data_IF_626825751893
#
_entry.id   IF_626825751893
#
_cell.length_a   1.000
_cell.length_b   1.000
_cell.length_c   1.000
_cell.angle_alpha   90.00
_cell.angle_beta   90.00
_cell.angle_gamma   90.00
#
_symmetry.space_group_name_H-M   'P 1'
#
loop_
_entity.id
_entity.type
_entity.pdbx_description
1 polymer ?
#
# COMPACT_ATOMS: atom_id res chain seq x y z
N UNK A 1 -13.75 -24.71 5.40
CA UNK A 1 -13.95 -26.07 5.33
C UNK A 1 -13.47 -26.70 3.44
N UNK A 2 -14.48 -26.15 2.80
CA UNK A 2 -14.69 -26.73 1.53
C UNK A 2 -13.55 -26.63 0.74
N UNK A 3 -12.43 -25.47 0.53
CA UNK A 3 -11.02 -25.63 0.45
C UNK A 3 -10.52 -26.40 0.52
N UNK A 4 -9.97 -26.53 2.05
CA UNK A 4 -9.00 -27.58 2.31
C UNK A 4 -9.28 -29.12 1.90
N UNK A 5 -10.67 -29.16 2.17
CA UNK A 5 -11.32 -30.76 1.78
C UNK A 5 -10.47 -30.91 0.41
N UNK A 6 -10.59 -29.88 -0.20
CA UNK A 6 -10.08 -30.01 -1.81
C UNK A 6 -8.63 -29.95 -1.90
N UNK A 7 -7.84 -29.68 -0.89
CA UNK A 7 -6.61 -29.49 -0.64
C UNK A 7 -5.83 -31.11 -0.15
N UNK A 8 -6.75 -31.84 0.99
CA UNK A 8 -6.75 -33.05 1.21
C UNK A 8 -6.94 -33.96 0.37
N UNK A 9 -8.08 -33.69 -0.99
CA UNK A 9 -8.67 -34.94 -2.14
C UNK A 9 -7.54 -34.67 -2.99
N UNK A 10 -6.67 -33.30 -3.44
CA UNK A 10 -5.90 -33.51 -4.42
C UNK A 10 -4.90 -34.03 -3.96
N UNK A 11 -4.32 -34.27 -2.78
CA UNK A 11 -3.25 -34.72 -2.13
C UNK A 11 -3.48 -36.22 -2.07
N UNK A 12 -4.52 -37.00 -1.59
CA UNK A 12 -5.00 -38.09 -1.74
C UNK A 12 -4.90 -38.51 -3.15
N UNK A 13 -5.15 -37.73 -3.45
CA UNK A 13 -5.34 -38.68 -5.43
C UNK A 13 -3.48 -38.19 -5.68
N UNK A 14 -3.03 -37.67 -5.59
CA UNK A 14 -1.44 -37.67 -5.85
C UNK A 14 -0.66 -38.80 -5.17
N UNK A 15 -0.91 -39.36 -4.22
CA UNK A 15 -0.73 -40.68 -3.41
C UNK A 15 -1.15 -41.56 -4.27
N UNK A 16 -2.55 -41.60 -4.36
CA UNK A 16 -3.15 -42.84 -5.07
C UNK A 16 -2.62 -42.80 -6.68
N UNK A 17 -1.94 -41.91 -7.44
CA UNK A 17 -1.88 -42.49 -8.52
C UNK A 17 -0.25 -42.49 -8.47
N UNK A 18 0.47 -42.13 -7.79
CA UNK A 18 1.85 -42.73 -7.46
C UNK A 18 2.08 -44.05 -6.76
N UNK A 19 0.95 -44.59 -6.22
CA UNK A 19 0.77 -45.99 -5.34
C UNK A 19 0.44 -47.04 -6.92
N UNK A 20 -0.44 -46.56 -7.67
CA UNK A 20 -0.91 -47.12 -8.81
C UNK A 20 0.16 -47.56 -9.76
N UNK A 21 0.88 -46.44 -10.22
CA UNK A 21 2.02 -46.11 -11.24
C UNK A 21 2.91 -47.04 -11.04
N UNK A 22 3.58 -47.18 -9.21
CA UNK A 22 4.46 -48.20 -8.65
C UNK A 22 4.18 -49.70 -8.45
N UNK A 23 2.80 -49.94 -8.67
CA UNK A 23 2.20 -51.31 -8.67
C UNK A 23 2.19 -52.18 -9.62
N UNK A 24 2.10 -50.77 -11.12
CA UNK A 24 2.19 -51.41 -12.38
C UNK A 24 3.50 -51.34 -12.98
N UNK A 25 4.29 -51.06 -12.57
CA UNK A 25 5.60 -50.68 -13.26
C UNK A 25 6.66 -51.40 -13.32
N UNK A 26 6.56 -52.64 -12.29
CA UNK A 26 7.27 -53.96 -12.20
C UNK A 26 6.91 -54.95 -10.92
N UNK A 27 5.88 -55.79 -11.89
CA UNK A 27 5.76 -57.22 -10.93
C UNK A 27 7.17 -57.47 -10.54
N UNK A 28 7.60 -58.21 -9.45
CA UNK A 28 8.48 -59.33 -9.22
C UNK A 28 9.68 -58.95 -7.77
N UNK A 29 10.12 -57.60 -7.41
CA UNK A 29 10.84 -57.24 -6.61
C UNK A 29 10.01 -56.94 -5.09
N UNK A 30 10.09 -57.79 -4.30
CA UNK A 30 9.36 -57.73 -2.90
C UNK A 30 10.11 -56.99 -1.93
N UNK A 31 11.38 -56.41 -2.25
CA UNK A 31 12.02 -55.33 -1.53
C UNK A 31 11.73 -53.50 -1.89
N UNK A 32 11.31 -53.75 -3.44
CA UNK A 32 10.35 -52.29 -3.80
C UNK A 32 9.65 -52.07 -3.28
N UNK A 33 8.73 -53.12 -2.85
CA UNK A 33 7.10 -53.07 -2.49
C UNK A 33 7.05 -52.13 -1.10
N UNK A 34 8.11 -53.50 -0.11
CA UNK A 34 8.32 -53.14 1.08
C UNK A 34 8.60 -51.59 1.86
N UNK A 35 9.62 -51.10 0.46
CA UNK A 35 10.17 -49.82 0.38
C UNK A 35 9.10 -48.67 0.45
N UNK A 36 8.19 -48.69 -0.57
CA UNK A 36 7.31 -47.89 -1.34
C UNK A 36 6.01 -47.80 0.09
N UNK A 37 5.86 -49.53 0.70
CA UNK A 37 4.79 -49.02 1.78
C UNK A 37 5.38 -48.73 3.15
N UNK A 38 7.18 -48.88 3.33
CA UNK A 38 7.20 -47.77 4.41
C UNK A 38 6.96 -46.35 4.33
N UNK A 39 7.44 -46.33 3.36
CA UNK A 39 7.48 -44.45 2.43
C UNK A 39 6.07 -44.18 2.62
N UNK A 40 5.05 -44.72 2.43
CA UNK A 40 3.38 -44.49 2.33
C UNK A 40 3.23 -44.32 3.79
N UNK A 41 3.46 -45.05 4.71
CA UNK A 41 3.20 -44.98 6.16
C UNK A 41 3.62 -43.96 6.80
N UNK A 42 5.11 -43.88 6.74
CA UNK A 42 6.19 -43.03 7.11
C UNK A 42 5.19 -41.45 6.74
N UNK A 43 5.18 -40.98 5.24
CA UNK A 43 4.52 -40.03 4.93
C UNK A 43 2.95 -39.37 5.86
N UNK A 44 2.23 -40.33 5.66
CA UNK A 44 1.06 -40.66 6.63
C UNK A 44 1.34 -40.13 7.82
N UNK A 45 2.16 -40.78 8.57
CA UNK A 45 2.57 -40.36 10.08
C UNK A 45 3.16 -39.39 9.96
N UNK A 46 3.98 -38.52 9.48
CA UNK A 46 4.20 -37.50 9.80
C UNK A 46 3.69 -36.27 9.30
N UNK A 47 2.23 -36.35 7.97
CA UNK A 47 1.16 -35.98 7.49
C UNK A 47 -0.05 -35.43 9.21
N UNK A 48 -0.12 -36.65 9.49
CA UNK A 48 -1.04 -36.74 10.69
C UNK A 48 -0.81 -36.21 12.00
N UNK A 49 0.94 -36.56 11.74
CA UNK A 49 1.38 -35.70 13.06
C UNK A 49 1.31 -34.08 12.94
N UNK A 50 1.80 -33.37 11.96
CA UNK A 50 1.61 -31.88 11.62
C UNK A 50 0.26 -31.40 11.68
N UNK A 51 -0.53 -32.24 11.10
CA UNK A 51 -2.04 -31.72 10.81
C UNK A 51 -2.68 -31.61 12.46
N UNK A 52 -2.34 -32.94 13.37
CA UNK A 52 -2.28 -32.98 14.68
C UNK A 52 -1.43 -31.86 15.37
N UNK A 53 -0.45 -31.23 15.17
CA UNK A 53 0.24 -30.28 15.84
C UNK A 53 -0.60 -28.87 15.82
N UNK A 54 -0.55 -28.73 14.55
CA UNK A 54 -1.74 -27.70 13.82
C UNK A 54 -2.49 -27.11 14.44
N UNK A 55 -3.44 -28.17 14.77
CA UNK A 55 -4.62 -28.47 15.62
C UNK A 55 -4.69 -27.52 17.20
N UNK A 56 -3.02 -28.73 17.56
CA UNK A 56 -3.25 -28.38 19.31
C UNK A 56 -2.73 -26.87 19.53
N UNK A 57 -2.02 -26.49 18.55
CA UNK A 57 -1.40 -25.14 18.43
C UNK A 57 -1.75 -24.44 17.57
N UNK A 58 -2.70 -23.77 17.88
CA UNK A 58 -2.95 -22.95 16.55
C UNK A 58 -2.21 -21.76 16.53
N UNK A 59 -1.46 -22.03 15.36
CA UNK A 59 -0.54 -20.80 14.87
C UNK A 59 -1.36 -19.50 14.80
N UNK A 60 -1.80 -18.72 15.76
CA UNK A 60 -2.29 -17.71 15.91
C UNK A 60 -2.55 -16.71 14.79
N UNK A 61 -3.68 -17.27 14.41
CA UNK A 61 -4.01 -16.89 12.84
C UNK A 61 -3.97 -14.76 12.92
N UNK A 62 -3.08 -14.56 11.83
CA UNK A 62 -2.89 -13.33 11.93
C UNK A 62 -2.81 -12.31 13.30
N UNK A 63 -1.82 -12.05 14.09
CA UNK A 63 -1.56 -10.91 15.16
C UNK A 63 -3.39 -9.95 15.35
N UNK A 64 -3.26 -9.56 16.57
CA UNK A 64 -4.52 -8.89 16.58
C UNK A 64 -4.37 -7.64 16.18
N UNK A 65 -2.73 -6.96 15.64
CA UNK A 65 -2.39 -6.03 15.12
C UNK A 65 -2.69 -5.78 13.96
N UNK A 66 -2.33 -7.28 13.30
CA UNK A 66 -2.76 -7.05 11.98
C UNK A 66 -3.89 -6.90 11.42
N UNK A 67 -4.63 -7.58 12.50
CA UNK A 67 -6.49 -7.92 12.23
C UNK A 67 -6.93 -6.53 12.29
N UNK A 68 -6.33 -5.45 13.47
CA UNK A 68 -6.81 -3.90 13.28
C UNK A 68 -6.32 -3.00 12.67
N UNK A 69 -5.10 -3.63 11.92
CA UNK A 69 -4.75 -2.80 10.84
C UNK A 69 -5.61 -3.11 9.29
N UNK A 70 -6.03 -3.99 8.96
CA UNK A 70 -6.90 -4.39 7.60
C UNK A 70 -8.38 -3.71 7.87
N UNK A 71 -8.46 -2.23 7.69
CA UNK A 71 -9.33 -1.68 7.26
C UNK A 71 -10.48 -1.70 8.07
N UNK A 72 -10.84 -0.51 8.64
CA UNK A 72 -11.68 0.39 9.39
C UNK A 72 -12.15 1.08 7.80
N UNK A 73 -13.41 1.43 7.18
CA UNK A 73 -13.12 2.31 6.04
C UNK A 73 -13.67 3.28 6.86
N UNK A 74 -12.48 4.18 7.07
CA UNK A 74 -11.99 5.55 7.90
C UNK A 74 -13.61 6.38 6.70
N UNK A 75 -14.89 6.94 7.51
CA UNK A 75 -15.43 7.51 7.29
C UNK A 75 -14.43 8.94 7.31
N UNK A 76 -14.78 9.13 5.52
CA UNK A 76 -13.27 10.73 5.51
C UNK A 76 -14.60 11.64 6.22
N UNK A 77 -14.19 11.93 7.65
CA UNK A 77 -14.52 12.67 8.66
C UNK A 77 -13.68 14.34 7.63
N UNK A 78 -14.79 15.45 7.19
CA UNK A 78 -14.50 16.55 6.84
C UNK A 78 -13.39 16.93 7.80
N UNK A 79 -12.22 17.56 7.61
CA UNK A 79 -11.83 18.58 8.30
C UNK A 79 -12.53 19.73 8.88
N UNK A 80 -12.75 19.79 9.81
CA UNK A 80 -13.19 21.00 10.38
C UNK A 80 -12.65 22.68 9.62
N UNK A 81 -11.13 22.60 9.19
CA UNK A 81 -10.89 24.17 8.23
C UNK A 81 -10.79 23.60 6.88
N UNK A 82 -11.72 22.53 6.14
CA UNK A 82 -11.59 22.61 4.47
C UNK A 82 -12.66 23.53 4.11
N UNK A 83 -13.50 24.03 4.68
CA UNK A 83 -14.70 25.23 4.37
C UNK A 83 -13.62 26.41 4.13
N UNK A 84 -12.57 26.97 5.05
CA UNK A 84 -11.73 27.86 4.99
C UNK A 84 -10.58 27.64 3.77
N UNK A 85 -10.05 26.40 3.81
CA UNK A 85 -9.44 26.37 2.51
C UNK A 85 -9.68 26.58 1.43
N UNK A 86 -10.78 25.90 1.37
CA UNK A 86 -11.58 25.94 -0.19
C UNK A 86 -11.84 28.00 -0.09
N UNK A 87 -12.42 27.96 0.63
CA UNK A 87 -11.88 29.46 0.23
C UNK A 87 -11.62 30.37 -0.13
N UNK A 88 -9.82 30.09 0.45
CA UNK A 88 -8.72 30.45 0.46
C UNK A 88 -8.14 30.63 -1.30
N UNK A 89 -8.38 28.49 -1.95
CA UNK A 89 -8.28 28.64 -3.20
C UNK A 89 -9.25 29.49 -3.59
N UNK A 90 -10.53 29.57 -3.69
CA UNK A 90 -11.50 30.04 -4.68
C UNK A 90 -10.94 31.86 -5.06
N UNK A 91 -10.39 32.57 -3.75
CA UNK A 91 -10.27 33.60 -3.39
C UNK A 91 -8.80 33.99 -4.77
N UNK A 92 -7.69 33.05 -4.47
CA UNK A 92 -6.34 32.72 -5.00
C UNK A 92 -6.70 32.74 -6.49
N UNK A 93 -7.60 31.88 -7.06
CA UNK A 93 -7.97 31.81 -8.73
C UNK A 93 -8.29 32.96 -9.15
N UNK A 94 -9.49 33.65 -8.15
CA UNK A 94 -9.77 34.76 -8.99
C UNK A 94 -8.69 35.92 -8.86
N UNK A 95 -7.94 36.29 -7.90
CA UNK A 95 -7.32 37.39 -7.67
C UNK A 95 -6.09 37.05 -7.58
N UNK A 96 -5.09 37.62 -8.35
CA UNK A 96 -3.55 37.72 -8.29
C UNK A 96 -3.06 38.26 -6.66
N UNK A 97 -4.06 39.60 -5.80
CA UNK A 97 -3.42 39.85 -4.56
C UNK A 97 -3.76 38.57 -3.53
N UNK A 98 -4.88 37.96 -3.51
CA UNK A 98 -5.05 36.58 -3.01
C UNK A 98 -4.14 35.57 -2.94
N UNK A 99 -3.38 35.49 -4.08
CA UNK A 99 -1.96 34.32 -4.88
C UNK A 99 -1.11 34.84 -3.48
N UNK A 100 -0.62 35.74 -3.65
CA UNK A 100 0.66 36.67 -2.73
C UNK A 100 -0.02 36.67 -1.16
N UNK A 101 -0.80 36.65 -0.69
CA UNK A 101 -0.87 37.47 0.41
C UNK A 101 -1.93 36.02 0.65
N UNK A 102 -2.10 35.52 0.66
CA UNK A 102 -2.95 34.49 1.52
C UNK A 102 -2.58 33.11 0.81
N UNK A 103 -2.64 32.37 -0.34
CA UNK A 103 -2.14 31.24 -0.87
C UNK A 103 -0.57 31.14 -0.26
N UNK A 104 0.38 32.12 -1.06
CA UNK A 104 1.87 31.70 -1.12
C UNK A 104 2.53 31.35 0.69
N UNK A 105 1.88 32.49 1.92
CA UNK A 105 2.11 31.82 2.85
C UNK A 105 1.82 30.36 3.75
N UNK A 106 0.72 29.99 2.93
CA UNK A 106 0.41 28.60 3.28
C UNK A 106 1.43 27.30 2.25
N UNK A 107 1.64 27.80 1.10
CA UNK A 107 2.49 26.56 0.47
C UNK A 107 3.97 26.75 0.57
N UNK A 108 4.54 28.50 1.20
CA UNK A 108 5.49 28.49 1.75
C UNK A 108 5.79 27.40 3.12
N UNK A 109 4.58 27.66 3.91
CA UNK A 109 4.95 26.70 5.22
C UNK A 109 4.97 25.05 5.11
N UNK A 110 4.23 25.13 4.08
CA UNK A 110 4.20 23.17 3.73
C UNK A 110 5.53 23.13 2.78
N UNK A 111 6.03 23.85 2.08
CA UNK A 111 7.22 23.61 1.55
C UNK A 111 8.59 23.57 2.32
N UNK A 112 8.88 24.56 3.33
CA UNK A 112 9.35 24.52 4.36
C UNK A 112 9.43 23.38 5.32
N UNK A 113 8.05 22.83 5.64
CA UNK A 113 7.75 21.28 6.44
C UNK A 113 8.50 20.25 5.21
N UNK A 114 8.17 20.50 4.38
CA UNK A 114 8.40 19.02 3.22
C UNK A 114 9.85 19.32 3.37
N UNK A 115 10.63 19.98 3.42
CA UNK A 115 12.14 20.50 3.07
C UNK A 115 12.98 20.31 4.14
N UNK A 116 12.49 20.10 5.22
CA UNK A 116 13.15 20.16 6.58
C UNK A 116 14.36 18.80 6.90
N UNK A 117 14.05 17.89 5.97
CA UNK A 117 15.08 17.11 6.16
C UNK A 117 15.98 16.83 4.55
N UNK A 118 15.50 18.26 3.97
CA UNK A 118 16.63 17.80 2.66
C UNK A 118 17.74 19.38 2.47
N UNK A 119 18.68 18.89 1.80
CA UNK A 119 19.41 19.80 1.41
C UNK A 119 19.13 20.20 -0.60
N UNK A 120 19.10 21.36 -0.92
CA UNK A 120 18.87 21.77 -1.98
C UNK A 120 17.47 21.89 -2.03
N UNK A 121 16.91 23.49 -1.48
CA UNK A 121 15.37 23.82 -2.32
C UNK A 121 15.05 24.30 -2.98
N UNK A 122 15.76 24.61 -4.06
CA UNK A 122 15.44 25.33 -5.59
C UNK A 122 14.95 23.61 -5.86
N UNK A 123 15.99 22.53 -6.43
CA UNK A 123 16.19 21.83 -6.85
C UNK A 123 14.68 20.83 -6.70
N UNK A 124 14.82 21.01 -5.12
CA UNK A 124 13.34 20.10 -5.16
C UNK A 124 12.30 20.29 -5.49
N UNK A 125 11.70 21.99 -5.22
CA UNK A 125 10.53 22.64 -5.34
C UNK A 125 10.40 22.65 -7.04
N UNK A 126 11.65 22.97 -7.80
CA UNK A 126 10.99 22.94 -9.01
C UNK A 126 10.78 24.42 -9.43
N UNK A 127 10.85 24.73 -10.82
CA UNK A 127 11.18 26.45 -11.15
C UNK A 127 9.20 26.69 -11.08
N UNK A 128 8.14 25.94 -11.48
CA UNK A 128 7.06 26.89 -11.13
C UNK A 128 6.73 26.69 -9.75
N UNK A 129 6.67 25.75 -9.02
CA UNK A 129 6.39 25.97 -7.67
C UNK A 129 7.66 26.97 -6.93
N UNK A 130 8.74 26.78 -7.33
CA UNK A 130 9.88 28.61 -6.65
C UNK A 130 9.61 29.53 -6.61
N UNK A 131 9.26 29.72 -7.97
CA UNK A 131 8.34 31.11 -8.18
C UNK A 131 7.55 31.21 -7.65
N UNK A 132 6.43 30.66 -7.01
CA UNK A 132 5.55 30.98 -6.33
C UNK A 132 5.60 31.53 -4.85
N UNK A 133 6.70 30.57 -3.59
CA UNK A 133 7.31 30.72 -2.77
C UNK A 133 8.35 30.94 -2.32
N UNK A 134 9.32 31.72 -3.66
CA UNK A 134 10.72 32.56 -3.54
C UNK A 134 10.19 33.56 -2.23
N UNK A 135 11.61 33.55 -1.28
CA UNK A 135 11.71 34.92 -0.28
C UNK A 135 11.07 36.12 -0.96
N UNK A 136 11.88 36.31 -2.22
CA UNK A 136 11.79 37.96 -2.80
C UNK A 136 10.71 38.30 -3.93
N UNK A 137 9.68 37.10 -3.67
CA UNK A 137 8.43 37.93 -4.83
C UNK A 137 8.27 38.87 -4.46
N UNK A 138 8.01 40.21 -5.67
CA UNK A 138 7.14 41.51 -5.20
C UNK A 138 5.69 40.41 -5.14
N UNK A 139 5.46 42.05 -4.83
CA UNK A 139 3.52 41.86 -4.42
C UNK A 139 3.08 42.00 -6.07
N UNK A 140 2.06 41.98 -6.59
CA UNK A 140 1.55 41.84 -7.72
C UNK A 140 1.26 43.37 -7.81
N UNK A 141 1.47 44.25 -9.22
CA UNK A 141 1.33 45.27 -9.41
C UNK A 141 0.03 45.83 -9.81
N UNK A 142 -1.09 44.96 -10.18
CA UNK A 142 -2.67 44.80 -9.96
C UNK A 142 -3.35 44.21 -9.31
N UNK A 143 -3.55 44.28 -7.93
CA UNK A 143 -4.81 44.00 -7.24
C UNK A 143 -5.77 42.69 -7.68
N UNK A 144 -6.42 43.22 -8.45
CA UNK A 144 -7.24 42.81 -9.11
C UNK A 144 -7.34 41.65 -10.69
N UNK A 145 -5.79 41.70 -10.61
CA UNK A 145 -5.15 40.80 -11.79
C UNK A 145 -5.31 39.48 -11.82
N UNK A 146 -5.40 38.97 -12.84
CA UNK A 146 -6.04 37.35 -13.03
C UNK A 146 -4.62 36.75 -11.83
N UNK A 147 -5.70 35.51 -10.88
CA UNK A 147 -5.64 34.73 -9.95
C UNK A 147 -4.25 33.69 -10.59
N UNK A 148 -4.46 32.51 -9.72
CA UNK A 148 -3.49 31.37 -10.17
C UNK A 148 -4.66 30.49 -11.19
N UNK A 149 -4.75 29.59 -12.26
CA UNK A 149 -5.12 29.27 -13.15
C UNK A 149 -5.27 27.17 -12.45
N UNK A 150 -6.40 27.35 -12.16
CA UNK A 150 -6.56 25.90 -11.18
C UNK A 150 -6.00 24.40 -12.18
N UNK A 151 -5.84 24.35 -13.23
CA UNK A 151 -4.53 23.53 -13.54
C UNK A 151 -3.23 23.58 -13.04
N UNK A 152 -3.29 25.28 -12.94
CA UNK A 152 -1.66 25.49 -12.69
C UNK A 152 -1.14 25.10 -11.12
N UNK A 153 -2.03 25.53 -10.21
CA UNK A 153 -2.69 24.97 -8.69
C UNK A 153 -2.18 23.66 -8.62
N UNK A 154 -2.94 22.67 -9.28
CA UNK A 154 -3.03 21.14 -9.45
C UNK A 154 -1.32 20.74 -9.50
N UNK A 155 -0.68 21.24 -10.50
CA UNK A 155 0.69 21.28 -10.94
C UNK A 155 1.88 21.49 -9.69
N UNK A 156 1.74 22.40 -9.20
CA UNK A 156 2.00 23.15 -7.97
C UNK A 156 1.83 22.39 -6.70
N UNK A 157 0.74 21.76 -6.82
CA UNK A 157 0.44 20.68 -5.50
C UNK A 157 0.82 19.52 -6.03
N UNK A 158 1.02 18.97 -7.11
CA UNK A 158 1.11 17.34 -7.52
C UNK A 158 2.85 17.79 -6.97
N UNK A 159 3.33 19.02 -7.64
CA UNK A 159 5.33 18.88 -7.13
C UNK A 159 5.48 19.03 -6.00
N UNK A 160 4.74 19.40 -5.31
CA UNK A 160 4.85 19.37 -3.54
C UNK A 160 4.62 18.55 -2.73
N UNK A 161 3.63 17.45 -2.97
CA UNK A 161 3.39 16.27 -2.47
C UNK A 161 4.60 15.31 -2.83
N UNK A 162 5.42 15.66 -3.89
CA UNK A 162 6.60 14.82 -4.23
C UNK A 162 7.55 14.90 -3.88
N UNK A 163 7.66 16.21 -3.29
CA UNK A 163 8.76 16.66 -2.32
C UNK A 163 8.61 16.26 -0.92
#
# INVERSE_FOLDING_TARGET
>A
MRRLAVGLLSAASVVTVALVLAAVLEPGKRSLELDIYVLVIGAMAVLTAVLAARRAYPLAARSAIAEALEDEPRTAIRPPDLDRTERVLSMATNAAFDVHFRLRPILREVAEQRLADRRGLREALGDELWELVRPDREPPNRRFGEGIEVEQLARVLDRLEAV
#
